data_IF_145626582778
#
_entry.id   IF_145626582778
#
_cell.length_a   1.000
_cell.length_b   1.000
_cell.length_c   1.000
_cell.angle_alpha   90.00
_cell.angle_beta   90.00
_cell.angle_gamma   90.00
#
_symmetry.space_group_name_H-M   'P 1'
#
loop_
_entity.id
_entity.type
_entity.pdbx_description
1 polymer ?
#
# COMPACT_ATOMS: atom_id res chain seq x y z
N UNK A 1 13.52 6.01 -36.53
CA UNK A 1 12.25 6.09 -36.24
C UNK A 1 11.19 5.07 -36.83
N UNK A 2 11.53 3.84 -37.50
CA UNK A 2 11.52 2.28 -38.10
C UNK A 2 11.04 1.61 -36.78
N UNK A 3 12.21 1.88 -35.65
CA UNK A 3 12.14 0.41 -34.90
C UNK A 3 11.23 1.07 -33.62
N UNK A 4 10.84 2.08 -33.03
CA UNK A 4 9.72 2.31 -32.03
C UNK A 4 8.58 2.13 -32.50
N UNK A 5 8.36 2.50 -33.63
CA UNK A 5 6.49 2.37 -34.54
C UNK A 5 6.90 1.32 -34.84
N UNK A 6 7.77 -0.22 -34.76
CA UNK A 6 7.33 -1.83 -35.15
C UNK A 6 7.38 -2.18 -33.81
N UNK A 7 7.98 -1.86 -32.63
CA UNK A 7 7.53 -2.08 -31.18
C UNK A 7 6.33 -1.47 -31.07
N UNK A 8 5.81 -0.47 -31.19
CA UNK A 8 4.27 0.19 -30.86
C UNK A 8 3.66 -0.82 -31.83
N UNK A 9 3.18 -1.47 -32.19
CA UNK A 9 2.59 -2.91 -33.35
C UNK A 9 2.63 -3.74 -32.57
N UNK A 10 3.19 -4.21 -31.54
CA UNK A 10 3.24 -5.30 -30.73
C UNK A 10 2.33 -5.18 -29.54
N UNK A 11 1.93 -3.95 -29.21
CA UNK A 11 1.29 -3.48 -28.04
C UNK A 11 -0.24 -3.77 -28.29
N UNK A 12 -0.68 -4.92 -27.91
CA UNK A 12 -1.84 -5.25 -27.71
C UNK A 12 -3.05 -4.61 -26.87
N UNK A 13 -2.18 -4.73 -25.68
CA UNK A 13 -2.68 -3.85 -23.92
C UNK A 13 -2.15 -3.23 -23.35
N UNK A 14 -2.73 -2.43 -22.10
CA UNK A 14 -1.50 -1.65 -21.52
C UNK A 14 -2.17 -1.84 -20.32
N UNK A 15 -1.31 -1.79 -19.15
CA UNK A 15 -1.63 -1.88 -17.74
C UNK A 15 -1.37 -0.47 -16.55
N UNK A 16 -1.77 -0.39 -15.66
CA UNK A 16 -1.09 0.50 -14.62
C UNK A 16 -0.51 -0.15 -13.36
N UNK A 17 0.70 0.04 -13.21
CA UNK A 17 1.85 -0.36 -12.53
C UNK A 17 1.84 0.67 -11.13
N UNK A 18 1.88 0.61 -9.78
CA UNK A 18 1.56 -0.21 -9.07
C UNK A 18 0.06 -0.83 -9.28
N UNK A 19 -0.33 -2.10 -9.38
CA UNK A 19 -1.74 -2.53 -8.88
C UNK A 19 -2.89 -2.02 -8.09
N UNK A 20 -2.10 -1.58 -6.92
CA UNK A 20 -2.21 -0.79 -5.51
C UNK A 20 -1.08 -0.13 -5.24
N UNK A 21 -1.57 1.34 -5.44
CA UNK A 21 -0.40 2.23 -5.20
C UNK A 21 -0.75 2.68 -3.59
N UNK A 22 0.16 2.97 -2.69
CA UNK A 22 -0.08 3.60 -1.28
C UNK A 22 0.98 4.84 -1.70
N UNK A 23 -0.34 5.80 -1.08
CA UNK A 23 0.59 7.26 -0.49
C UNK A 23 0.27 7.32 0.78
N UNK A 24 0.57 8.50 1.67
CA UNK A 24 0.16 8.55 2.79
C UNK A 24 0.13 10.25 3.49
N UNK A 25 -0.50 10.38 4.54
CA UNK A 25 -1.10 11.66 4.41
C UNK A 25 0.24 12.43 5.25
N UNK A 26 0.75 13.66 5.26
CA UNK A 26 1.61 14.30 5.98
C UNK A 26 1.00 15.41 6.18
N UNK A 27 1.64 16.36 7.31
CA UNK A 27 1.13 17.34 7.37
C UNK A 27 2.06 18.82 6.57
N UNK A 28 3.19 18.56 6.33
CA UNK A 28 4.16 19.58 5.76
C UNK A 28 3.06 20.50 4.28
N UNK A 29 3.07 21.91 4.59
CA UNK A 29 2.36 22.41 3.30
C UNK A 29 3.18 22.71 2.24
N UNK A 30 5.01 22.62 2.71
CA UNK A 30 5.96 22.94 1.95
C UNK A 30 5.78 22.75 0.06
N UNK A 31 5.99 23.67 -0.61
CA UNK A 31 6.52 23.27 -1.80
C UNK A 31 7.72 21.64 -1.98
N UNK A 32 8.42 21.56 -1.28
CA UNK A 32 9.06 20.48 -1.18
C UNK A 32 8.51 19.32 -0.12
N UNK A 33 6.96 19.74 0.31
CA UNK A 33 6.71 19.07 1.42
C UNK A 33 5.99 17.28 0.94
N UNK A 34 6.92 17.08 0.07
CA UNK A 34 6.48 15.10 0.08
C UNK A 34 7.61 14.46 -0.51
N UNK A 35 7.65 13.36 -0.61
CA UNK A 35 8.17 12.69 -1.23
C UNK A 35 7.65 11.20 -2.30
N UNK A 36 8.29 10.69 -3.48
CA UNK A 36 7.98 9.39 -4.10
C UNK A 36 8.33 8.28 -3.68
N UNK A 37 6.87 7.68 -3.12
CA UNK A 37 7.01 6.08 -2.18
C UNK A 37 7.98 5.38 -2.94
N UNK A 38 8.30 4.54 -1.96
CA UNK A 38 9.25 3.43 -2.75
C UNK A 38 8.53 2.67 -4.58
N UNK A 39 9.13 2.23 -5.08
CA UNK A 39 9.36 2.19 -6.48
C UNK A 39 10.17 0.82 -6.37
N UNK A 40 10.59 0.21 -5.76
CA UNK A 40 11.15 -1.42 -5.59
C UNK A 40 10.74 -1.85 -4.21
N UNK A 41 11.20 -3.23 -3.65
CA UNK A 41 10.39 -3.63 -2.90
C UNK A 41 11.74 -3.33 -1.79
N UNK A 42 13.12 -3.25 -1.65
CA UNK A 42 14.08 -2.80 -0.85
C UNK A 42 15.10 -1.49 -1.50
N UNK A 43 13.92 -0.17 -0.94
CA UNK A 43 14.24 0.85 -1.31
C UNK A 43 15.84 1.53 -0.52
N UNK A 44 17.01 2.13 -1.27
CA UNK A 44 17.87 2.58 -0.27
C UNK A 44 17.57 3.65 0.63
N UNK A 45 18.09 3.91 1.48
CA UNK A 45 17.43 4.70 2.71
C UNK A 45 17.55 5.97 1.99
N UNK A 46 16.88 7.03 2.54
CA UNK A 46 16.54 8.63 2.35
C UNK A 46 17.64 8.72 3.18
N UNK A 47 18.39 9.97 3.22
CA UNK A 47 19.35 11.07 4.39
C UNK A 47 18.12 10.99 5.25
N UNK A 48 18.86 11.14 6.98
CA UNK A 48 18.36 11.82 7.74
C UNK A 48 17.76 13.17 7.14
N UNK A 49 16.30 13.69 8.11
CA UNK A 49 15.69 14.67 7.75
C UNK A 49 14.78 14.75 6.77
N UNK A 50 15.06 13.59 5.62
CA UNK A 50 14.48 13.51 4.39
C UNK A 50 13.07 13.50 4.46
N UNK A 51 11.69 13.31 5.68
CA UNK A 51 10.82 12.48 5.56
C UNK A 51 9.90 13.77 6.11
N UNK A 52 10.64 14.79 6.68
CA UNK A 52 10.50 15.97 7.19
C UNK A 52 10.80 17.33 6.40
N UNK A 53 9.72 18.41 6.87
CA UNK A 53 10.10 19.50 6.16
C UNK A 53 11.25 20.74 7.31
N UNK A 54 11.52 21.55 6.73
CA UNK A 54 12.29 22.33 7.51
C UNK A 54 11.28 22.98 9.22
N UNK A 55 10.42 22.93 9.08
CA UNK A 55 9.65 23.40 10.28
C UNK A 55 9.91 22.01 11.08
N UNK A 56 9.34 20.75 10.82
CA UNK A 56 9.55 19.40 11.53
C UNK A 56 8.28 18.78 10.75
N UNK A 57 7.57 19.44 10.03
CA UNK A 57 6.10 18.84 9.55
C UNK A 57 6.22 17.59 8.87
N UNK A 58 5.52 16.32 8.61
CA UNK A 58 5.48 15.38 7.78
C UNK A 58 5.43 15.74 6.55
N UNK A 59 6.02 15.58 5.99
CA UNK A 59 6.39 15.17 4.38
C UNK A 59 5.18 14.04 3.64
N UNK A 60 4.59 14.12 3.04
CA UNK A 60 3.51 13.59 2.06
C UNK A 60 4.14 12.28 1.59
N UNK A 61 3.57 11.20 1.52
CA UNK A 61 4.21 9.91 0.13
C UNK A 61 3.66 9.50 -0.75
N UNK A 62 4.27 9.93 -1.48
CA UNK A 62 3.33 10.02 -2.65
C UNK A 62 3.21 8.74 -3.80
N UNK A 63 2.35 8.18 -3.95
CA UNK A 63 1.57 7.12 -4.74
C UNK A 63 2.53 7.33 -6.46
N UNK A 64 3.47 7.34 -6.93
CA UNK A 64 3.33 7.14 -8.57
C UNK A 64 2.86 5.83 -9.12
N UNK A 65 2.23 6.60 -10.16
CA UNK A 65 1.72 5.30 -11.31
C UNK A 65 2.55 5.17 -12.63
N UNK A 66 2.37 4.53 -13.12
CA UNK A 66 2.96 4.09 -14.81
C UNK A 66 2.46 3.18 -15.40
N UNK A 67 1.62 3.26 -16.78
CA UNK A 67 1.20 2.47 -17.84
C UNK A 67 2.47 1.78 -18.40
N UNK A 68 2.66 0.43 -18.81
CA UNK A 68 2.95 -0.42 -19.45
C UNK A 68 2.73 -0.87 -20.71
N UNK A 69 3.07 -0.61 -21.87
CA UNK A 69 2.58 -1.77 -23.01
C UNK A 69 3.08 -3.45 -22.89
N UNK A 70 2.13 -4.10 -23.31
CA UNK A 70 2.10 -5.40 -23.42
C UNK A 70 1.60 -6.03 -24.84
N UNK A 71 2.40 -7.07 -24.91
CA UNK A 71 2.45 -7.79 -26.37
C UNK A 71 1.51 -8.89 -26.22
N UNK A 72 0.92 -9.75 -26.96
CA UNK A 72 0.00 -10.71 -27.36
C UNK A 72 0.31 -12.01 -26.11
N UNK A 73 1.65 -11.83 -26.17
CA UNK A 73 2.11 -12.96 -25.22
C UNK A 73 1.91 -12.74 -23.48
N UNK A 74 1.49 -11.09 -23.20
CA UNK A 74 2.00 -10.44 -21.46
C UNK A 74 3.59 -10.13 -21.50
N UNK A 75 4.40 -9.99 -22.09
CA UNK A 75 5.33 -9.58 -22.03
C UNK A 75 5.71 -7.92 -21.77
N UNK A 76 5.95 -7.63 -21.07
CA UNK A 76 5.93 -6.15 -20.89
C UNK A 76 7.12 -5.47 -22.23
N UNK A 77 6.51 -4.72 -22.92
CA UNK A 77 7.15 -4.27 -24.09
C UNK A 77 7.89 -3.09 -23.98
N UNK A 78 7.30 -1.67 -23.31
CA UNK A 78 7.83 -0.94 -22.61
C UNK A 78 6.76 0.22 -21.71
N UNK A 79 7.69 1.24 -21.04
CA UNK A 79 6.61 2.34 -20.26
C UNK A 79 5.97 3.14 -21.31
N UNK A 80 4.59 3.95 -21.51
CA UNK A 80 3.59 4.48 -22.18
C UNK A 80 4.05 5.98 -21.81
N UNK A 81 4.31 6.58 -22.09
CA UNK A 81 4.67 8.31 -21.89
C UNK A 81 3.87 9.09 -22.60
N UNK A 82 3.37 9.87 -22.02
CA UNK A 82 2.69 11.08 -23.08
C UNK A 82 3.08 11.73 -23.94
N UNK A 83 3.29 11.92 -25.23
CA UNK A 83 4.33 12.31 -25.95
C UNK A 83 3.84 12.25 -27.21
N UNK A 84 4.70 12.34 -28.14
CA UNK A 84 4.13 12.04 -29.44
C UNK A 84 4.06 11.03 -29.81
N UNK A 85 2.47 10.42 -30.77
CA UNK A 85 1.59 9.47 -30.90
C UNK A 85 1.19 8.51 -29.13
N UNK A 86 1.33 9.37 -28.41
CA UNK A 86 0.66 8.30 -27.06
C UNK A 86 0.09 9.70 -26.13
N UNK A 87 -1.28 9.45 -26.62
CA UNK A 87 -2.45 10.25 -25.77
C UNK A 87 -2.70 9.19 -24.69
N UNK A 88 -2.76 9.87 -23.12
CA UNK A 88 -3.09 9.14 -21.93
C UNK A 88 -3.57 10.03 -21.01
N UNK A 89 -5.20 10.09 -20.56
CA UNK A 89 -5.91 10.43 -19.25
C UNK A 89 -6.33 10.11 -18.70
N UNK A 90 -5.51 10.00 -16.87
CA UNK A 90 -5.66 9.41 -15.91
C UNK A 90 -6.81 9.80 -15.24
N UNK A 91 -7.90 9.25 -14.65
CA UNK A 91 -8.66 9.59 -14.08
C UNK A 91 -9.09 8.85 -12.39
N UNK A 92 -9.00 9.70 -11.37
CA UNK A 92 -8.62 8.77 -10.23
C UNK A 92 -9.82 9.40 -9.48
N UNK A 93 -10.75 8.65 -8.78
CA UNK A 93 -11.49 9.22 -7.73
C UNK A 93 -11.02 8.54 -6.36
N UNK A 94 -11.36 8.91 -5.31
CA UNK A 94 -10.90 8.93 -3.69
C UNK A 94 -12.29 9.34 -2.91
N UNK A 95 -12.44 8.28 -2.58
CA UNK A 95 -13.73 8.42 -1.01
C UNK A 95 -13.07 7.82 0.59
N UNK A 96 -13.94 8.32 1.23
CA UNK A 96 -13.59 8.09 2.69
C UNK A 96 -15.13 7.69 3.48
N UNK A 97 -14.91 6.29 3.55
CA UNK A 97 -16.93 5.82 4.12
C UNK A 97 -16.33 5.70 5.50
N UNK A 98 -14.79 5.79 6.31
CA UNK A 98 -15.25 5.56 7.70
C UNK A 98 -16.11 5.31 8.38
N UNK A 99 -16.76 6.41 8.46
CA UNK A 99 -18.18 7.29 9.34
C UNK A 99 -18.94 6.91 9.00
N UNK A 100 -19.11 6.09 7.71
CA UNK A 100 -20.35 5.75 7.10
C UNK A 100 -20.33 4.34 7.48
N UNK A 101 -19.33 3.60 7.75
CA UNK A 101 -19.23 2.45 7.76
C UNK A 101 -19.54 1.39 9.26
N UNK A 102 -19.53 0.62 9.47
CA UNK A 102 -20.08 -0.32 10.84
C UNK A 102 -18.44 0.05 11.72
N UNK A 103 -18.90 -0.11 13.29
CA UNK A 103 -17.93 -0.32 14.03
C UNK A 103 -16.75 -1.43 13.65
N UNK A 104 -15.64 -1.38 14.24
CA UNK A 104 -14.69 -2.12 13.70
C UNK A 104 -14.45 -2.80 15.16
N UNK A 105 -15.32 -3.91 15.50
CA UNK A 105 -14.99 -4.69 16.61
C UNK A 105 -14.43 -5.90 16.98
N UNK A 106 -14.31 -6.87 15.77
CA UNK A 106 -13.20 -7.81 15.05
C UNK A 106 -13.16 -8.38 13.62
N UNK A 107 -12.10 -8.76 13.38
CA UNK A 107 -11.85 -9.31 11.79
C UNK A 107 -13.20 -10.49 11.58
N UNK A 108 -14.43 -10.38 10.96
CA UNK A 108 -15.30 -11.22 10.41
C UNK A 108 -15.01 -11.96 9.59
N UNK A 109 -14.38 -12.52 9.58
CA UNK A 109 -13.16 -13.90 8.98
C UNK A 109 -12.36 -14.85 9.27
N UNK A 110 -12.93 -14.43 10.95
CA UNK A 110 -12.21 -15.81 11.94
C UNK A 110 -13.25 -16.32 12.18
N UNK A 111 -12.91 -17.61 12.76
CA UNK A 111 -14.05 -18.34 13.52
C UNK A 111 -14.70 -17.91 14.49
N UNK A 112 -14.28 -16.72 15.42
CA UNK A 112 -15.01 -15.89 16.32
C UNK A 112 -15.89 -15.27 16.29
N UNK A 113 -15.98 -14.50 15.25
CA UNK A 113 -17.15 -14.20 14.34
C UNK A 113 -18.35 -14.39 13.96
N UNK A 114 -18.31 -15.88 14.41
CA UNK A 114 -19.65 -16.44 14.27
C UNK A 114 -20.50 -16.59 15.21
N UNK A 115 -20.13 -16.31 16.31
CA UNK A 115 -20.73 -16.40 18.01
C UNK A 115 -20.55 -15.00 18.52
N UNK A 116 -19.77 -13.98 17.52
CA UNK A 116 -19.66 -12.57 18.29
C UNK A 116 -20.97 -11.61 18.12
N UNK A 117 -21.70 -10.63 18.47
CA UNK A 117 -22.46 -9.34 18.48
C UNK A 117 -21.92 -9.08 17.05
N UNK A 118 -23.23 -9.25 16.29
CA UNK A 118 -22.92 -8.18 15.19
C UNK A 118 -22.54 -6.65 15.38
N UNK A 119 -21.57 -6.51 14.44
CA UNK A 119 -21.38 -5.30 14.26
C UNK A 119 -22.50 -3.78 14.11
N UNK A 120 -22.22 -3.04 14.85
CA UNK A 120 -23.51 -1.37 14.41
C UNK A 120 -22.77 -0.69 13.70
N UNK A 121 -22.96 0.10 13.60
CA UNK A 121 -23.40 1.12 12.31
C UNK A 121 -22.35 1.92 13.17
N UNK A 122 -21.06 2.74 12.77
CA UNK A 122 -20.68 4.20 13.01
C UNK A 122 -21.64 5.15 12.91
N UNK A 123 -22.33 6.45 13.78
CA UNK A 123 -22.65 7.11 13.79
C UNK A 123 -24.07 6.80 13.82
N UNK A 124 -24.53 5.59 14.66
CA UNK A 124 -25.82 5.08 14.60
C UNK A 124 -27.18 6.03 14.93
N UNK A 125 -26.55 7.06 15.46
CA UNK A 125 -28.37 7.97 15.86
C UNK A 125 -28.59 8.84 13.91
N UNK A 126 -27.29 8.66 13.10
CA UNK A 126 -28.01 9.21 11.84
C UNK A 126 -28.44 8.19 11.14
N UNK A 127 -29.55 8.72 10.59
CA UNK A 127 -30.74 7.88 9.91
C UNK A 127 -30.84 7.77 8.23
N UNK A 128 -31.36 7.43 7.38
CA UNK A 128 -31.86 7.43 6.35
C UNK A 128 -31.19 7.95 5.46
N UNK A 129 -31.66 9.16 4.93
CA UNK A 129 -30.68 9.63 3.62
C UNK A 129 -29.46 10.13 3.98
N UNK A 130 -29.86 10.86 5.35
CA UNK A 130 -28.61 11.71 5.85
C UNK A 130 -27.47 10.67 6.02
N UNK A 131 -27.46 9.36 6.01
CA UNK A 131 -25.67 8.96 6.64
C UNK A 131 -24.66 9.35 5.12
N UNK A 132 -25.44 9.23 4.21
CA UNK A 132 -24.61 9.57 2.95
C UNK A 132 -23.43 10.77 3.59
N UNK A 133 -24.23 11.79 3.98
CA UNK A 133 -23.10 12.91 4.62
C UNK A 133 -22.25 12.55 5.06
N UNK A 134 -22.16 11.54 6.08
CA UNK A 134 -20.77 10.79 6.41
C UNK A 134 -19.66 10.26 5.64
N UNK A 135 -20.26 9.93 4.25
CA UNK A 135 -19.01 9.90 3.73
C UNK A 135 -18.44 10.97 2.68
N UNK A 136 -17.03 10.58 2.68
CA UNK A 136 -16.56 11.83 2.10
C UNK A 136 -16.36 11.69 0.79
N UNK A 137 -16.71 11.97 -0.31
CA UNK A 137 -16.83 11.25 -1.91
C UNK A 137 -16.36 12.99 -2.66
N UNK A 138 -15.23 13.86 -2.49
CA UNK A 138 -15.40 14.68 -3.67
C UNK A 138 -14.93 13.80 -5.25
N UNK A 139 -15.55 14.55 -6.13
CA UNK A 139 -15.94 13.87 -7.42
C UNK A 139 -14.21 13.54 -8.36
N UNK A 140 -14.65 12.36 -9.04
CA UNK A 140 -13.24 11.78 -9.53
C UNK A 140 -12.51 13.31 -10.25
N UNK A 141 -11.11 12.95 -10.41
CA UNK A 141 -10.50 14.21 -10.97
C UNK A 141 -9.62 13.22 -11.83
N UNK A 142 -9.28 13.95 -13.16
CA UNK A 142 -8.76 14.32 -14.18
C UNK A 142 -7.94 14.60 -14.69
N UNK A 143 -6.47 14.01 -15.33
CA UNK A 143 -5.31 14.70 -16.36
C UNK A 143 -4.32 14.25 -17.29
N UNK A 144 -4.86 14.66 -18.21
CA UNK A 144 -4.42 14.03 -19.69
C UNK A 144 -2.86 15.00 -20.03
N UNK A 145 -1.99 15.48 -19.27
CA UNK A 145 -0.45 16.62 -19.69
C UNK A 145 0.53 16.24 -18.48
N UNK A 146 1.38 16.40 -18.88
CA UNK A 146 2.80 16.60 -18.44
C UNK A 146 3.17 17.15 -17.42
N UNK A 147 3.60 17.66 -16.72
CA UNK A 147 3.86 18.64 -15.24
C UNK A 147 2.47 19.21 -14.66
N UNK A 148 1.62 18.53 -14.86
CA UNK A 148 0.04 19.22 -14.74
C UNK A 148 0.41 19.28 -12.94
N UNK A 149 0.17 20.50 -12.57
CA UNK A 149 -0.42 20.77 -10.95
C UNK A 149 -1.22 22.26 -11.31
N UNK A 150 -2.28 22.01 -10.26
CA UNK A 150 -3.25 22.63 -10.03
C UNK A 150 -4.65 22.43 -9.55
N UNK A 151 -5.32 23.71 -8.36
CA UNK A 151 -6.53 23.33 -7.94
C UNK A 151 -7.63 22.52 -8.54
N UNK A 152 -7.50 22.56 -10.30
CA UNK A 152 -8.75 21.38 -10.68
C UNK A 152 -8.73 20.28 -10.55
N UNK A 153 -7.40 19.98 -10.23
CA UNK A 153 -6.90 18.64 -9.81
C UNK A 153 -7.16 18.18 -8.15
N UNK A 154 -7.54 18.86 -7.52
CA UNK A 154 -7.73 18.85 -6.32
C UNK A 154 -8.67 18.30 -5.55
N UNK A 155 -9.18 17.08 -4.94
CA UNK A 155 -10.25 16.49 -4.19
C UNK A 155 -10.76 17.20 -2.82
N UNK A 156 -11.24 18.36 -3.47
CA UNK A 156 -11.49 19.59 -2.57
C UNK A 156 -12.94 19.82 -2.20
N UNK A 157 -14.03 19.39 -3.13
CA UNK A 157 -15.52 19.25 -3.32
C UNK A 157 -15.75 17.95 -2.18
N UNK A 158 -15.46 17.43 -1.45
CA UNK A 158 -15.94 16.68 -0.60
C UNK A 158 -16.21 16.88 0.71
N UNK A 159 -17.03 16.57 1.64
CA UNK A 159 -17.76 16.79 2.69
C UNK A 159 -18.22 15.95 3.41
N UNK A 160 -18.12 16.10 4.76
CA UNK A 160 -18.11 15.54 6.41
C UNK A 160 -19.45 16.09 7.08
N UNK A 161 -20.80 16.12 7.13
CA UNK A 161 -21.35 16.54 7.80
C UNK A 161 -21.39 18.34 7.18
N UNK A 162 -20.87 18.58 6.29
CA UNK A 162 -21.21 20.12 5.56
C UNK A 162 -19.87 20.48 5.95
N UNK A 163 -19.11 19.89 6.56
CA UNK A 163 -17.23 20.57 6.72
C UNK A 163 -16.72 19.63 5.75
N UNK A 164 -15.79 20.69 4.58
CA UNK A 164 -14.68 20.57 3.64
C UNK A 164 -13.73 19.72 4.34
N UNK A 165 -13.94 18.39 3.63
CA UNK A 165 -12.49 17.83 3.98
C UNK A 165 -12.34 17.62 2.41
N UNK A 166 -10.53 18.03 2.43
CA UNK A 166 -9.79 17.42 1.01
C UNK A 166 -9.09 16.39 1.26
N UNK A 167 -9.43 15.49 0.70
CA UNK A 167 -8.28 13.83 0.17
C UNK A 167 -7.05 14.06 -0.69
N UNK A 168 -6.69 14.88 -0.87
CA UNK A 168 -5.57 14.89 -1.95
C UNK A 168 -5.92 15.16 -2.97
N UNK A 169 -4.46 15.50 -4.10
CA UNK A 169 -4.60 16.03 -5.08
C UNK A 169 -3.47 15.15 -6.19
N UNK A 170 -4.15 14.94 -7.45
CA UNK A 170 -3.43 14.47 -8.78
C UNK A 170 -2.15 16.11 -9.17
N UNK A 171 -1.06 14.61 -9.76
CA UNK A 171 0.06 15.77 -10.90
C UNK A 171 0.32 14.93 -11.62
N UNK A 172 1.54 15.39 -12.48
CA UNK A 172 2.26 14.58 -13.24
C UNK A 172 3.18 14.88 -13.17
N UNK A 173 4.56 14.26 -13.46
CA UNK A 173 5.95 14.17 -13.63
C UNK A 173 5.95 14.92 -15.64
N UNK A 174 6.85 14.77 -15.80
CA UNK A 174 7.92 15.28 -17.05
C UNK A 174 7.27 14.04 -18.15
N UNK A 175 7.14 12.81 -17.82
CA UNK A 175 6.82 12.06 -18.74
C UNK A 175 5.16 11.99 -18.75
N UNK A 176 4.21 12.26 -18.51
CA UNK A 176 2.84 12.47 -17.66
C UNK A 176 2.61 11.10 -16.77
N UNK A 177 3.52 10.78 -15.79
CA UNK A 177 3.11 9.64 -15.12
C UNK A 177 2.36 10.05 -14.01
N UNK A 178 1.28 9.57 -13.44
CA UNK A 178 0.26 9.94 -12.54
C UNK A 178 0.89 9.78 -10.99
N UNK A 179 0.65 10.95 -10.08
CA UNK A 179 1.17 11.38 -9.23
C UNK A 179 -0.03 11.06 -8.33
N UNK A 180 -0.40 10.27 -6.92
CA UNK A 180 -1.56 10.61 -6.09
C UNK A 180 -1.09 10.97 -5.00
N UNK A 181 -1.40 12.39 -4.31
CA UNK A 181 -0.98 12.78 -3.38
C UNK A 181 -2.42 12.45 -2.15
N UNK A 182 -2.05 12.00 -1.22
CA UNK A 182 -3.03 12.25 0.25
C UNK A 182 -3.09 13.82 0.80
N UNK A 183 -4.22 13.62 1.47
CA UNK A 183 -4.56 14.36 2.46
C UNK A 183 -3.24 15.12 3.90
N UNK A 184 -4.03 15.90 4.21
CA UNK A 184 -2.67 16.40 5.50
C UNK A 184 -2.52 15.73 6.47
N UNK A 185 -3.36 14.72 6.58
CA UNK A 185 -3.32 14.16 8.08
C UNK A 185 -4.33 14.74 9.33
N UNK A 186 -5.16 15.40 8.65
CA UNK A 186 -6.49 16.14 10.01
C UNK A 186 -7.26 14.59 9.87
N UNK A 187 -7.59 15.16 11.30
CA UNK A 187 -8.93 14.57 11.73
C UNK A 187 -9.29 15.44 12.96
N UNK A 188 -11.09 15.35 12.90
CA UNK A 188 -11.28 16.41 13.78
C UNK A 188 -12.85 15.63 13.98
N UNK A 189 -13.52 16.03 15.34
CA UNK A 189 -15.00 15.71 15.30
C UNK A 189 -16.18 16.88 14.92
N UNK A 190 -17.29 16.75 14.55
CA UNK A 190 -18.02 17.76 14.26
C UNK A 190 -18.39 18.85 15.27
N UNK A 191 -17.93 18.48 16.58
CA UNK A 191 -18.26 18.92 18.09
C UNK A 191 -17.11 19.40 18.64
N UNK A 192 -15.94 18.99 18.74
CA UNK A 192 -14.48 18.84 19.49
C UNK A 192 -14.47 18.16 20.24
N UNK A 193 -15.42 16.84 20.36
CA UNK A 193 -15.31 15.79 21.51
C UNK A 193 -13.94 15.16 20.90
N UNK A 194 -13.19 14.79 21.95
CA UNK A 194 -11.92 13.90 21.79
C UNK A 194 -12.48 12.45 21.58
N UNK A 195 -11.43 11.78 21.12
CA UNK A 195 -11.79 10.22 20.61
C UNK A 195 -11.91 9.75 22.46
N UNK A 196 -12.78 8.62 22.13
CA UNK A 196 -12.94 7.83 23.28
C UNK A 196 -12.26 6.44 23.26
N UNK A 197 -12.50 5.71 21.91
CA UNK A 197 -11.77 4.18 21.47
C UNK A 197 -10.76 4.68 20.65
N UNK A 198 -10.05 3.32 20.70
CA UNK A 198 -9.06 3.14 19.04
C UNK A 198 -9.53 3.06 18.11
N UNK A 199 -10.88 2.81 17.57
CA UNK A 199 -11.22 2.65 16.50
C UNK A 199 -12.50 3.33 16.10
N UNK A 200 -13.46 3.26 16.68
CA UNK A 200 -15.26 3.98 16.65
C UNK A 200 -15.28 4.96 17.52
N UNK A 201 -15.75 6.25 16.58
CA UNK A 201 -15.58 7.64 17.39
C UNK A 201 -16.53 8.29 16.69
N UNK A 202 -17.81 8.05 17.44
CA UNK A 202 -18.79 8.95 16.99
C UNK A 202 -18.93 10.42 16.41
N UNK A 203 -18.81 11.18 15.35
CA UNK A 203 -18.85 12.37 14.58
C UNK A 203 -17.63 12.94 14.42
N UNK A 204 -16.69 11.76 13.75
CA UNK A 204 -15.19 11.68 13.92
C UNK A 204 -15.22 11.90 12.51
N UNK A 205 -14.06 12.42 11.69
CA UNK A 205 -13.55 12.21 10.47
C UNK A 205 -12.29 12.50 10.57
N UNK A 206 -11.72 11.81 9.10
CA UNK A 206 -10.36 11.83 8.98
C UNK A 206 -9.83 12.23 7.40
N UNK A 207 -8.69 12.32 6.63
CA UNK A 207 -8.21 12.81 5.51
C UNK A 207 -7.59 11.71 4.87
N UNK A 208 -7.65 10.62 5.52
CA UNK A 208 -7.32 9.20 4.40
C UNK A 208 -8.44 8.81 3.37
N UNK A 209 -7.79 7.86 2.59
CA UNK A 209 -9.03 7.73 1.63
C UNK A 209 -8.34 6.38 0.84
N UNK A 210 -8.97 5.92 -0.47
CA UNK A 210 -8.72 5.29 -1.28
C UNK A 210 -9.73 5.30 -2.55
N UNK A 211 -9.63 4.64 -3.67
CA UNK A 211 -10.59 4.45 -4.76
C UNK A 211 -9.99 3.93 -6.18
N UNK A 212 -9.90 4.09 -6.89
CA UNK A 212 -9.97 3.91 -8.23
C UNK A 212 -8.79 4.25 -8.96
N UNK A 213 -8.02 4.05 -9.60
CA UNK A 213 -7.18 4.69 -10.82
C UNK A 213 -7.24 3.86 -12.60
N UNK A 214 -7.73 4.61 -13.16
CA UNK A 214 -7.44 3.98 -14.29
C UNK A 214 -7.37 5.49 -15.36
N UNK A 215 -6.98 4.39 -16.47
CA UNK A 215 -6.73 5.58 -17.73
C UNK A 215 -7.27 4.91 -19.11
N UNK A 216 -7.42 6.47 -20.18
CA UNK A 216 -7.55 6.25 -21.07
C UNK A 216 -6.57 6.24 -21.97
N UNK A 217 -6.25 5.35 -23.02
CA UNK A 217 -4.88 5.20 -23.42
C UNK A 217 -4.85 5.30 -24.88
N UNK A 218 -4.11 6.19 -25.89
CA UNK A 218 -4.51 6.19 -27.47
C UNK A 218 -2.94 5.89 -27.91
N UNK A 219 -2.49 4.75 -28.33
CA UNK A 219 -1.27 4.35 -29.35
C UNK A 219 -1.59 4.52 -30.52
N UNK A 220 -0.57 5.35 -31.03
CA UNK A 220 -1.01 5.78 -32.82
C UNK A 220 -2.17 6.18 -33.31
N UNK A 221 -3.23 6.91 -32.56
CA UNK A 221 -4.56 6.68 -32.86
C UNK A 221 -5.31 5.24 -32.20
N UNK A 222 -4.89 4.22 -32.06
CA UNK A 222 -5.78 2.77 -31.96
C UNK A 222 -5.83 3.31 -30.36
N UNK A 223 -7.14 2.94 -29.68
CA UNK A 223 -7.24 2.77 -28.50
C UNK A 223 -6.49 1.52 -27.74
N UNK A 224 -6.23 1.75 -26.31
CA UNK A 224 -5.80 0.33 -25.70
C UNK A 224 -6.40 0.08 -24.44
N UNK A 225 -6.41 -1.21 -24.06
CA UNK A 225 -7.25 -1.68 -23.32
C UNK A 225 -6.20 -1.50 -22.41
N UNK A 226 -6.72 -0.93 -20.96
CA UNK A 226 -5.95 -0.84 -19.42
C UNK A 226 -6.29 -1.40 -18.56
N UNK A 227 -5.96 -2.05 -17.82
CA UNK A 227 -6.05 -2.99 -16.92
C UNK A 227 -5.90 -2.08 -15.60
N UNK A 228 -7.18 -1.65 -14.82
CA UNK A 228 -7.17 -0.54 -13.77
C UNK A 228 -5.89 -1.07 -12.73
N UNK A 229 -6.38 0.18 -11.69
CA UNK A 229 -5.27 0.08 -10.62
C UNK A 229 -6.37 0.73 -9.19
N UNK A 230 -5.95 0.67 -8.03
CA UNK A 230 -6.13 0.87 -7.16
C UNK A 230 -4.95 2.53 -6.32
N UNK A 231 -6.01 3.40 -5.38
CA UNK A 231 -5.06 3.43 -4.68
C UNK A 231 -5.37 3.65 -3.35
N UNK A 232 -4.54 3.29 -2.08
CA UNK A 232 -4.99 3.45 -0.90
C UNK A 232 -3.77 4.94 -0.15
N UNK A 233 -4.55 5.57 0.48
CA UNK A 233 -3.89 7.35 1.12
C UNK A 233 -4.12 6.39 2.75
N UNK A 234 -2.76 5.87 3.46
CA UNK A 234 -2.58 5.68 4.50
C UNK A 234 -2.15 6.46 5.34
N UNK A 235 -2.03 6.03 6.98
CA UNK A 235 -0.87 7.23 7.79
C UNK A 235 0.09 6.98 7.76
N UNK A 236 1.30 7.61 8.26
CA UNK A 236 2.38 7.85 7.91
C UNK A 236 2.92 6.84 7.53
N UNK A 237 4.35 6.44 7.34
CA UNK A 237 5.36 5.50 7.95
C UNK A 237 6.56 6.02 8.34
N UNK A 238 6.38 5.84 9.88
CA UNK A 238 7.01 6.19 11.09
C UNK A 238 8.61 5.71 10.83
N UNK A 239 8.85 4.24 10.09
CA UNK A 239 9.58 3.16 9.78
C UNK A 239 10.17 2.68 8.34
N UNK A 240 10.31 3.32 7.56
CA UNK A 240 10.18 3.62 6.03
C UNK A 240 11.51 2.08 5.72
N UNK A 241 12.00 2.30 6.54
CA UNK A 241 13.17 0.94 6.14
C UNK A 241 12.91 -0.33 6.92
N UNK A 242 12.05 -0.57 8.03
CA UNK A 242 11.27 -1.45 8.76
C UNK A 242 10.57 -2.29 8.07
N UNK A 243 10.42 -3.56 7.84
CA UNK A 243 9.43 -4.55 7.74
C UNK A 243 8.77 -5.26 8.40
N UNK A 244 7.72 -5.62 8.62
CA UNK A 244 6.90 -6.96 8.96
C UNK A 244 7.17 -8.02 8.73
N UNK A 245 7.03 -9.04 9.31
CA UNK A 245 7.62 -10.50 9.31
C UNK A 245 6.69 -10.88 7.98
N UNK A 246 5.59 -10.40 7.58
CA UNK A 246 4.40 -10.76 6.71
C UNK A 246 3.62 -9.56 6.48
N UNK A 247 4.30 -9.51 5.16
CA UNK A 247 3.38 -7.61 4.10
C UNK A 247 1.99 -7.89 3.55
N UNK A 248 1.45 -6.98 2.72
CA UNK A 248 0.30 -7.20 1.97
C UNK A 248 0.65 -7.44 1.08
N UNK A 249 2.05 -7.56 0.09
CA UNK A 249 2.63 -8.13 -0.56
C UNK A 249 2.55 -9.86 -0.53
N UNK A 250 2.73 -10.18 0.49
CA UNK A 250 2.73 -11.96 0.93
C UNK A 250 1.49 -12.17 1.01
N UNK A 251 0.38 -11.66 1.47
CA UNK A 251 -0.59 -12.00 1.83
C UNK A 251 -1.25 -12.16 -0.06
N UNK A 252 -1.70 -11.20 -0.51
CA UNK A 252 -2.02 -11.00 -2.20
C UNK A 252 -1.47 -12.34 -2.50
N UNK A 253 0.19 -12.44 -2.30
CA UNK A 253 0.41 -13.69 -3.05
C UNK A 253 -0.31 -15.10 -2.84
N UNK A 254 -0.78 -15.20 -1.42
CA UNK A 254 -0.69 -16.22 -0.79
C UNK A 254 -2.37 -16.34 -1.24
N UNK A 255 -3.28 -15.21 -1.17
CA UNK A 255 -4.24 -15.29 -1.09
C UNK A 255 -4.72 -15.92 -2.75
N UNK A 256 -3.73 -15.54 -4.06
CA UNK A 256 -3.84 -15.73 -5.36
C UNK A 256 -3.62 -16.73 -5.49
N UNK A 257 -2.54 -17.90 -4.80
CA UNK A 257 -2.23 -19.24 -4.86
C UNK A 257 -3.11 -20.28 -4.62
N UNK A 258 -3.82 -19.64 -3.46
CA UNK A 258 -4.62 -20.40 -2.82
C UNK A 258 -6.36 -20.54 -3.30
N UNK A 259 -6.43 -18.91 -4.94
CA UNK A 259 -7.88 -18.57 -5.69
C UNK A 259 -7.19 -19.58 -6.62
N UNK A 260 -5.63 -20.26 -7.06
CA UNK A 260 -5.91 -20.81 -8.46
C UNK A 260 -4.91 -19.83 -9.29
N UNK A 261 -4.89 -18.73 -9.09
CA UNK A 261 -4.27 -17.31 -10.08
C UNK A 261 -2.61 -17.47 -9.58
N UNK A 262 -2.32 -17.99 -8.76
CA UNK A 262 -1.08 -18.19 -8.66
C UNK A 262 -0.52 -19.97 -8.43
N UNK A 263 0.52 -20.43 -9.15
CA UNK A 263 1.26 -21.50 -8.21
C UNK A 263 2.23 -21.81 -7.12
N UNK A 264 1.57 -22.59 -6.16
CA UNK A 264 2.50 -22.58 -5.41
C UNK A 264 3.82 -22.82 -5.50
N UNK A 265 4.92 -22.39 -4.84
CA UNK A 265 6.66 -22.77 -5.30
C UNK A 265 6.30 -24.36 -4.61
N UNK A 266 6.72 -25.26 -5.38
CA UNK A 266 7.18 -26.84 -5.00
C UNK A 266 8.02 -26.81 -4.09
N UNK A 267 8.94 -25.58 -4.04
CA UNK A 267 10.04 -25.49 -3.49
C UNK A 267 11.04 -23.99 -3.01
N UNK A 268 10.63 -23.67 -1.65
CA UNK A 268 10.93 -22.30 -1.22
C UNK A 268 12.20 -21.96 -1.75
N UNK A 269 12.59 -20.62 -2.02
CA UNK A 269 13.94 -20.48 -2.70
C UNK A 269 14.18 -20.02 -1.16
N UNK A 270 15.32 -20.23 -0.46
CA UNK A 270 15.96 -19.58 0.36
C UNK A 270 16.13 -18.18 0.52
N UNK A 271 17.01 -17.63 -0.55
CA UNK A 271 16.72 -16.23 -1.08
C UNK A 271 15.66 -15.58 -1.21
N UNK A 272 14.78 -16.19 -1.45
CA UNK A 272 13.74 -15.15 -2.00
C UNK A 272 12.65 -15.09 -0.83
N UNK A 273 12.46 -16.34 -0.59
CA UNK A 273 11.30 -16.50 0.66
C UNK A 273 11.60 -16.66 1.88
N UNK A 274 12.50 -17.08 2.22
CA UNK A 274 13.37 -17.58 3.77
C UNK A 274 13.63 -16.24 4.24
N UNK A 275 15.04 -15.64 3.47
CA UNK A 275 15.79 -14.49 4.23
C UNK A 275 15.06 -13.19 4.22
N UNK A 276 14.06 -13.25 3.80
CA UNK A 276 13.18 -11.51 4.00
C UNK A 276 12.71 -11.95 5.60
N UNK A 277 11.97 -12.84 5.84
CA UNK A 277 11.81 -13.21 6.96
C UNK A 277 12.71 -13.09 7.97
N UNK A 278 13.31 -13.97 8.05
CA UNK A 278 14.67 -13.81 9.12
C UNK A 278 15.33 -12.18 9.06
N UNK A 279 15.43 -11.69 8.04
CA UNK A 279 15.91 -10.38 8.23
C UNK A 279 14.60 -9.60 8.89
N UNK A 280 13.39 -9.59 8.41
CA UNK A 280 12.49 -8.82 9.10
C UNK A 280 12.49 -8.72 10.95
N UNK A 281 12.27 -10.53 10.96
CA UNK A 281 12.93 -10.59 12.64
C UNK A 281 13.88 -9.95 13.34
N UNK A 282 14.91 -9.81 12.51
CA UNK A 282 16.51 -9.65 13.25
C UNK A 282 16.21 -8.06 13.45
N UNK A 283 15.47 -7.02 11.92
CA UNK A 283 15.78 -5.63 11.63
C UNK A 283 14.46 -4.69 12.58
N UNK A 284 13.64 -5.77 12.94
CA UNK A 284 12.46 -5.40 13.98
C UNK A 284 13.05 -4.91 15.66
N UNK A 285 13.94 -5.66 15.88
CA UNK A 285 14.72 -5.16 17.01
C UNK A 285 14.94 -3.48 17.53
N UNK A 286 15.08 -2.65 16.29
CA UNK A 286 14.71 -1.18 16.42
C UNK A 286 13.09 -0.92 17.03
N UNK A 287 12.22 -1.48 17.01
CA UNK A 287 11.21 -1.01 16.77
C UNK A 287 10.44 -1.90 17.74
N UNK A 288 10.65 -2.86 18.10
CA UNK A 288 10.54 -3.93 19.57
C UNK A 288 11.08 -4.60 19.95
N UNK A 289 10.89 -4.51 21.74
CA UNK A 289 11.95 -5.07 22.53
C UNK A 289 11.73 -6.40 22.76
N UNK A 290 10.40 -7.19 22.32
CA UNK A 290 10.51 -8.41 22.09
C UNK A 290 11.43 -9.27 21.15
N UNK A 291 11.48 -8.90 20.11
CA UNK A 291 11.97 -9.03 18.87
C UNK A 291 13.84 -8.56 19.09
N UNK A 292 14.14 -7.47 20.07
CA UNK A 292 15.58 -7.61 20.25
C UNK A 292 15.77 -8.34 21.08
N UNK A 293 15.21 -8.66 21.99
CA UNK A 293 15.43 -9.75 23.03
C UNK A 293 15.30 -11.19 22.24
N UNK A 294 15.07 -11.52 21.32
CA UNK A 294 15.20 -12.53 20.60
C UNK A 294 15.85 -12.57 19.72
N UNK A 295 15.87 -12.09 18.90
CA UNK A 295 16.22 -11.93 17.57
C UNK A 295 17.54 -10.49 17.11
N UNK A 296 17.93 -9.98 18.44
CA UNK A 296 18.71 -8.49 17.81
C UNK A 296 20.23 -9.02 18.32
N UNK A 297 21.38 -8.48 17.46
CA UNK A 297 22.44 -8.36 17.40
C UNK A 297 23.05 -9.06 18.91
N UNK A 298 23.72 -9.83 18.53
CA UNK A 298 24.35 -10.79 20.20
C UNK A 298 23.42 -11.50 20.67
N UNK A 299 21.61 -11.81 20.19
CA UNK A 299 20.89 -12.59 20.99
C UNK A 299 20.99 -14.03 20.30
N UNK A 300 20.24 -15.15 21.21
CA UNK A 300 20.94 -16.45 20.74
C UNK A 300 20.14 -16.71 18.99
N UNK A 301 19.02 -16.17 18.61
CA UNK A 301 18.61 -16.23 17.50
C UNK A 301 18.60 -14.69 16.20
N UNK A 302 19.62 -14.46 16.55
CA UNK A 302 20.34 -13.57 15.41
C UNK A 302 20.37 -14.35 14.44
N UNK A 303 19.10 -14.29 13.60
CA UNK A 303 19.23 -14.98 11.98
C UNK A 303 20.54 -14.95 11.14
N UNK A 304 20.80 -13.74 11.11
CA UNK A 304 21.49 -13.02 10.39
C UNK A 304 23.30 -13.12 10.77
N UNK A 305 23.52 -13.60 11.62
CA UNK A 305 24.97 -13.90 12.27
C UNK A 305 25.62 -14.92 11.13
N UNK A 306 27.03 -14.27 10.76
CA UNK A 306 27.15 -14.96 9.36
C UNK A 306 27.40 -16.84 9.10
N UNK A 307 27.52 -17.22 10.36
CA UNK A 307 27.90 -18.96 10.57
C UNK A 307 26.66 -19.18 10.31
N UNK A 308 25.69 -18.74 11.22
CA UNK A 308 24.12 -19.30 11.59
C UNK A 308 23.42 -19.15 9.80
N UNK A 309 23.34 -17.67 9.24
CA UNK A 309 22.39 -17.61 7.59
C UNK A 309 23.03 -19.12 7.18
N UNK A 310 24.77 -19.03 7.35
CA UNK A 310 25.02 -19.50 6.42
C UNK A 310 24.60 -21.30 6.71
N UNK A 311 24.50 -22.13 7.30
CA UNK A 311 24.18 -23.18 8.16
C UNK A 311 22.77 -22.83 7.71
N UNK A 312 21.96 -21.98 7.84
CA UNK A 312 20.19 -22.52 7.79
C UNK A 312 20.00 -22.51 5.97
N UNK A 313 20.77 -21.98 4.92
CA UNK A 313 20.93 -21.88 3.89
C UNK A 313 21.83 -23.31 3.28
N UNK A 314 22.07 -24.15 3.91
CA UNK A 314 23.00 -25.36 3.08
C UNK A 314 21.79 -26.52 2.97
N UNK A 315 21.68 -26.39 1.98
CA UNK A 315 20.85 -27.92 1.73
C UNK A 315 21.63 -28.93 2.16
N UNK A 316 20.76 -30.21 2.28
CA UNK A 316 21.31 -31.48 2.52
C UNK A 316 21.44 -31.70 3.93
N UNK A 317 21.89 -32.52 4.52
CA UNK A 317 21.50 -33.25 5.59
C UNK A 317 22.86 -32.44 6.58
N UNK A 318 23.47 -32.06 6.93
CA UNK A 318 24.63 -31.84 7.15
C UNK A 318 23.91 -30.73 8.45
N UNK A 319 22.98 -30.32 8.22
CA UNK A 319 22.40 -28.93 8.76
C UNK A 319 20.46 -29.13 9.32
N UNK A 320 20.68 -30.55 8.41
CA UNK A 320 18.67 -30.56 8.83
C UNK A 320 18.22 -30.46 10.49
N UNK A 321 18.44 -31.28 10.74
CA UNK A 321 18.40 -30.75 12.28
C UNK A 321 18.33 -29.40 12.84
N UNK A 322 18.89 -28.42 12.34
CA UNK A 322 18.95 -27.31 12.80
C UNK A 322 17.64 -26.73 12.08
N UNK A 323 18.19 -26.45 10.81
CA UNK A 323 16.38 -25.99 9.81
C UNK A 323 15.36 -26.37 10.75
N UNK A 324 15.37 -27.75 10.91
CA UNK A 324 14.00 -28.51 11.43
C UNK A 324 13.34 -27.73 12.71
N UNK A 325 14.25 -27.50 13.38
CA UNK A 325 14.31 -26.83 14.75
C UNK A 325 13.96 -25.50 15.21
N UNK A 326 14.73 -24.86 13.87
CA UNK A 326 14.18 -23.58 13.46
C UNK A 326 12.87 -23.66 12.95
N UNK A 327 12.54 -24.26 11.99
CA UNK A 327 10.80 -24.48 11.46
C UNK A 327 9.84 -24.71 12.40
N UNK A 328 10.34 -25.86 13.26
CA UNK A 328 9.37 -25.90 14.35
C UNK A 328 8.91 -24.74 15.43
N UNK A 329 10.05 -24.28 15.71
CA UNK A 329 9.84 -23.16 16.65
C UNK A 329 9.06 -21.88 15.89
N UNK A 330 8.35 -21.89 14.98
CA UNK A 330 7.66 -20.92 13.96
C UNK A 330 6.16 -21.66 14.70
N UNK A 331 5.27 -20.74 15.18
CA UNK A 331 3.88 -21.09 15.22
C UNK A 331 2.97 -21.19 13.94
N UNK A 332 2.47 -22.56 13.84
CA UNK A 332 1.80 -23.44 12.75
C UNK A 332 0.16 -22.79 13.08
N UNK A 333 -0.31 -21.56 11.80
CA UNK A 333 -1.58 -21.55 12.13
C UNK A 333 -2.58 -22.14 12.25
N UNK A 334 -2.12 -23.76 11.84
CA UNK A 334 -3.00 -25.12 11.82
C UNK A 334 -3.18 -26.05 13.24
N UNK A 335 -1.86 -25.28 13.88
CA UNK A 335 -2.04 -26.00 15.43
C UNK A 335 -3.17 -25.18 16.24
N UNK A 336 -3.72 -26.35 16.54
CA UNK A 336 -4.65 -25.91 17.66
C UNK A 336 -4.15 -25.20 19.22
N UNK A 337 -2.92 -25.38 19.74
CA UNK A 337 -2.64 -25.29 20.69
C UNK A 337 -1.25 -24.25 20.14
N UNK A 338 -0.87 -22.80 19.87
CA UNK A 338 -0.24 -22.19 19.63
C UNK A 338 0.74 -21.54 20.46
N UNK A 339 0.55 -21.58 21.94
CA UNK A 339 0.83 -21.56 23.23
C UNK A 339 2.32 -21.94 23.95
N UNK A 340 2.59 -23.08 23.37
CA UNK A 340 3.82 -23.79 23.17
C UNK A 340 5.17 -23.66 22.02
N UNK A 341 4.31 -22.53 21.03
CA UNK A 341 5.44 -21.98 20.52
C UNK A 341 6.36 -20.99 20.33
N UNK A 342 7.50 -20.83 20.35
CA UNK A 342 8.57 -20.16 20.85
C UNK A 342 8.27 -18.29 20.01
N UNK A 343 7.85 -18.65 18.51
CA UNK A 343 7.42 -17.36 17.65
C UNK A 343 6.19 -17.53 16.68
#
# INVERSE_FOLDING_TARGET
MSGSRQLDESIVYAKIHPSIGVARVGNSTKQDGYYIGPQVVEPAPKPPGAYRDSTGALKREVAEFRIYGYDGEGRVVRELHIGEGTEIEWTVELANHKAAWYNFELALDIPEAATAPPSTYRNATIKGPDRKKLSITPGPRSVNCIDAEGKQYHFDDGEFMNIKVPLGELRTDSHGRLRVFGGYGKSSSIDNKPPITFANNDGWYDDTSDGPVSARVKLGGRELNVGPAWVVIAPPNYGPQQKSVRTMYDLMTDLAIQAGQLPAPAKPSFQKDLLPIFTAMCDLQWMNAGFAAGFGYGMPQYFLAPDYIRKLSMPGDTYAELRRTVANAFRNPSDKDISMKLW
#
